data_IF_295514212204
#
_entry.id   IF_295514212204
#
_cell.length_a   1.000
_cell.length_b   1.000
_cell.length_c   1.000
_cell.angle_alpha   90.00
_cell.angle_beta   90.00
_cell.angle_gamma   90.00
#
_symmetry.space_group_name_H-M   'P 1'
#
loop_
_entity.id
_entity.type
_entity.pdbx_description
1 polymer ?
#
# COMPACT_ATOMS: atom_id res chain seq x y z
N UNK A 1 -11.82 -21.42 22.52
CA UNK A 1 -11.78 -19.64 22.69
C UNK A 1 -10.28 -19.42 21.76
N UNK A 2 -9.97 -19.13 20.40
CA UNK A 2 -8.45 -18.74 19.90
C UNK A 2 -7.79 -17.67 20.62
N UNK A 3 -6.41 -18.12 21.23
CA UNK A 3 -5.78 -16.75 21.56
C UNK A 3 -5.64 -15.61 20.14
N UNK A 4 -5.44 -14.84 20.90
CA UNK A 4 -5.12 -13.67 19.43
C UNK A 4 -3.93 -14.12 18.52
N UNK A 5 -2.73 -14.86 19.24
CA UNK A 5 -2.11 -14.96 18.31
C UNK A 5 -2.01 -16.39 17.14
N UNK A 6 -3.19 -16.97 17.37
CA UNK A 6 -3.38 -18.13 17.13
C UNK A 6 -4.42 -17.70 15.64
N UNK A 7 -4.96 -16.89 16.24
CA UNK A 7 -6.02 -15.71 14.98
C UNK A 7 -5.25 -14.96 13.96
N UNK A 8 -4.08 -14.36 14.14
CA UNK A 8 -3.61 -13.85 13.70
C UNK A 8 -2.13 -15.22 12.86
N UNK A 9 -1.81 -16.03 13.32
CA UNK A 9 -1.40 -16.82 12.52
C UNK A 9 -2.48 -17.31 11.61
N UNK A 10 -3.46 -18.28 11.85
CA UNK A 10 -4.59 -18.70 11.34
C UNK A 10 -5.03 -18.02 10.35
N UNK A 11 -4.94 -16.66 10.07
CA UNK A 11 -5.73 -15.56 9.01
C UNK A 11 -4.49 -15.76 8.30
N UNK A 12 -3.33 -15.55 8.37
CA UNK A 12 -1.94 -15.32 7.29
C UNK A 12 -1.77 -16.71 6.97
N UNK A 13 -2.02 -17.76 7.13
CA UNK A 13 -1.78 -19.43 7.13
C UNK A 13 -3.46 -19.42 5.86
N UNK A 14 -4.21 -18.92 6.10
CA UNK A 14 -5.44 -19.13 5.26
C UNK A 14 -5.31 -18.64 4.65
N UNK A 15 -4.96 -17.17 4.24
CA UNK A 15 -4.55 -16.21 3.32
C UNK A 15 -3.85 -16.64 2.01
N UNK A 16 -2.85 -17.11 2.96
CA UNK A 16 -1.11 -17.35 1.59
C UNK A 16 -1.55 -19.04 0.94
N UNK A 17 -1.88 -20.16 1.86
CA UNK A 17 -2.85 -21.14 0.80
C UNK A 17 -4.08 -20.60 -0.21
N UNK A 18 -4.51 -19.56 0.40
CA UNK A 18 -5.78 -18.87 -0.46
C UNK A 18 -4.88 -18.39 -1.86
N UNK A 19 -3.88 -18.17 -1.57
CA UNK A 19 -3.15 -17.40 -2.67
C UNK A 19 -2.53 -18.32 -3.28
N UNK A 20 -1.82 -19.59 -3.33
CA UNK A 20 -1.53 -20.41 -3.71
C UNK A 20 -2.68 -21.33 -4.50
N UNK A 21 -3.76 -20.77 -3.92
CA UNK A 21 -5.11 -22.00 -4.55
C UNK A 21 -5.19 -21.04 -5.33
N UNK A 22 -5.56 -19.97 -5.82
CA UNK A 22 -5.43 -19.15 -7.42
C UNK A 22 -5.14 -19.97 -8.70
N UNK A 23 -3.95 -20.35 -8.40
CA UNK A 23 -3.54 -21.05 -9.45
C UNK A 23 -4.22 -21.98 -9.91
N UNK A 24 -4.83 -22.74 -9.59
CA UNK A 24 -5.47 -24.32 -9.40
C UNK A 24 -6.97 -23.60 -10.31
N UNK A 25 -7.18 -22.65 -10.28
CA UNK A 25 -8.33 -21.75 -11.02
C UNK A 25 -8.14 -21.62 -12.52
N UNK A 26 -9.15 -22.01 -13.48
CA UNK A 26 -8.69 -21.75 -15.03
C UNK A 26 -8.32 -20.02 -15.06
N UNK A 27 -8.04 -19.87 -16.30
CA UNK A 27 -7.39 -18.25 -16.46
C UNK A 27 -8.92 -16.78 -16.08
N UNK A 28 -10.31 -17.66 -16.67
CA UNK A 28 -11.38 -17.15 -16.93
C UNK A 28 -11.77 -16.12 -14.97
N UNK A 29 -11.29 -17.26 -14.67
CA UNK A 29 -11.83 -17.16 -12.90
C UNK A 29 -10.64 -16.56 -12.28
N UNK A 30 -9.58 -16.48 -12.84
CA UNK A 30 -8.78 -15.77 -11.76
C UNK A 30 -8.36 -14.00 -11.06
N UNK A 31 -9.24 -13.79 -12.18
CA UNK A 31 -9.51 -11.92 -11.69
C UNK A 31 -10.34 -12.45 -10.11
N UNK A 32 -11.56 -12.80 -10.77
CA UNK A 32 -12.32 -12.91 -9.72
C UNK A 32 -12.28 -13.66 -8.73
N UNK A 33 -11.49 -14.76 -8.26
CA UNK A 33 -10.76 -15.07 -7.47
C UNK A 33 -9.74 -14.70 -6.85
N UNK A 34 -8.68 -13.57 -7.27
CA UNK A 34 -8.35 -12.09 -6.74
C UNK A 34 -9.36 -11.07 -5.56
N UNK A 35 -10.25 -10.90 -6.66
CA UNK A 35 -11.00 -10.14 -5.97
C UNK A 35 -11.80 -10.49 -4.65
N UNK A 36 -12.26 -12.15 -4.86
CA UNK A 36 -12.45 -13.07 -3.53
C UNK A 36 -11.43 -13.18 -2.68
N UNK A 37 -10.14 -13.38 -2.97
CA UNK A 37 -8.94 -13.11 -2.16
C UNK A 37 -9.04 -11.80 -1.59
N UNK A 38 -9.32 -10.97 -2.12
CA UNK A 38 -9.47 -9.40 -1.27
C UNK A 38 -10.49 -9.21 -0.15
N UNK A 39 -11.57 -9.57 -0.44
CA UNK A 39 -12.52 -9.79 0.18
C UNK A 39 -12.78 -10.51 1.61
N UNK A 40 -11.81 -11.61 1.10
CA UNK A 40 -11.73 -12.72 2.42
C UNK A 40 -10.32 -12.07 3.60
N UNK A 41 -9.45 -11.58 2.79
CA UNK A 41 -8.38 -10.62 3.27
C UNK A 41 -8.86 -9.60 4.61
N UNK A 42 -9.73 -8.55 4.07
CA UNK A 42 -10.32 -7.72 4.71
C UNK A 42 -11.30 -8.35 5.70
N UNK A 43 -11.72 -9.22 5.64
CA UNK A 43 -12.63 -10.51 6.31
C UNK A 43 -11.93 -10.68 7.68
N UNK A 44 -11.18 -11.41 7.34
CA UNK A 44 -10.22 -12.26 8.33
C UNK A 44 -9.51 -11.30 8.95
N UNK A 45 -9.27 -10.45 8.66
CA UNK A 45 -8.25 -9.18 9.02
C UNK A 45 -9.41 -8.40 10.16
N UNK A 46 -10.81 -8.23 9.80
CA UNK A 46 -11.84 -7.51 10.66
C UNK A 46 -12.19 -8.34 11.59
N UNK A 47 -12.04 -9.57 11.54
CA UNK A 47 -12.25 -10.94 12.76
C UNK A 47 -10.82 -10.93 13.41
N UNK A 48 -9.70 -11.24 12.95
CA UNK A 48 -8.89 -11.27 13.62
C UNK A 48 -8.78 -10.07 14.82
N UNK A 49 -8.57 -8.80 14.53
CA UNK A 49 -8.90 -7.23 14.64
C UNK A 49 -10.00 -7.04 15.88
N UNK A 50 -11.14 -7.25 15.85
CA UNK A 50 -11.95 -7.00 16.32
C UNK A 50 -12.49 -6.76 17.86
N UNK A 51 -11.17 -7.74 18.77
CA UNK A 51 -11.38 -7.44 19.91
C UNK A 51 -11.06 -6.61 21.07
N UNK A 52 -11.06 -5.37 20.40
CA UNK A 52 -10.41 -3.89 20.88
C UNK A 52 -10.34 -2.76 20.25
N UNK A 53 -11.22 -2.60 18.82
CA UNK A 53 -11.30 -1.63 18.41
C UNK A 53 -12.94 -1.11 18.27
N UNK A 54 -13.10 0.34 17.93
CA UNK A 54 -14.26 0.99 17.91
C UNK A 54 -14.28 0.89 16.10
N UNK A 55 -15.66 0.96 15.31
CA UNK A 55 -15.64 0.76 14.27
C UNK A 55 -14.88 1.34 13.05
N UNK A 56 -14.55 2.90 13.11
CA UNK A 56 -13.56 4.01 12.64
C UNK A 56 -11.84 3.18 12.57
N UNK A 57 -11.48 2.56 13.44
CA UNK A 57 -10.00 2.22 13.44
C UNK A 57 -10.09 0.94 12.66
N UNK A 58 -10.92 0.23 12.98
CA UNK A 58 -11.12 -1.45 12.01
C UNK A 58 -10.74 -1.16 10.65
N UNK A 59 -11.41 0.00 10.34
CA UNK A 59 -12.08 -0.04 8.91
C UNK A 59 -10.40 0.82 8.36
N UNK A 60 -9.61 1.72 8.75
CA UNK A 60 -8.47 2.04 8.90
C UNK A 60 -7.02 1.14 8.61
N UNK A 61 -7.11 0.23 9.72
CA UNK A 61 -6.49 -1.18 9.31
C UNK A 61 -6.55 -1.78 8.62
N UNK A 62 -7.84 -1.92 7.77
CA UNK A 62 -7.81 -2.99 6.68
C UNK A 62 -7.42 -2.75 5.35
N UNK A 63 -7.33 -1.22 5.30
CA UNK A 63 -6.94 -0.69 4.21
C UNK A 63 -5.77 -0.96 3.65
N UNK A 64 -4.61 -0.85 4.40
CA UNK A 64 -3.49 -1.74 3.62
C UNK A 64 -3.21 -2.78 3.44
N UNK A 65 -3.72 -4.02 4.38
CA UNK A 65 -3.82 -5.60 3.85
C UNK A 65 -4.48 -5.82 2.67
N UNK A 66 -5.56 -4.99 2.54
CA UNK A 66 -6.69 -5.39 1.71
C UNK A 66 -5.92 -4.75 0.47
N UNK A 67 -5.56 -3.96 -0.13
CA UNK A 67 -4.56 -3.05 -1.06
C UNK A 67 -2.96 -3.71 -1.07
N UNK A 68 -2.53 -4.61 -0.61
CA UNK A 68 -1.73 -5.47 -0.59
C UNK A 68 -1.94 -6.44 -1.23
N UNK A 69 -2.83 -6.98 -0.76
CA UNK A 69 -3.05 -8.46 -1.54
C UNK A 69 -3.92 -8.33 -3.37
N UNK A 70 -4.52 -7.23 -3.09
CA UNK A 70 -4.82 -6.80 -4.37
C UNK A 70 -3.65 -6.69 -5.26
N UNK A 71 -3.08 -5.78 -4.99
CA UNK A 71 -1.29 -5.34 -5.79
C UNK A 71 -0.51 -6.50 -6.27
N UNK A 72 -0.78 -7.90 -5.03
CA UNK A 72 0.16 -8.60 -5.35
C UNK A 72 -0.50 -9.24 -6.32
N UNK A 73 -1.72 -9.13 -6.24
CA UNK A 73 -2.74 -10.35 -6.72
C UNK A 73 -2.63 -9.90 -8.59
N UNK A 74 -2.85 -8.60 -8.64
CA UNK A 74 -2.91 -8.00 -9.96
C UNK A 74 -1.47 -8.42 -10.72
N UNK A 75 0.00 -8.05 -9.62
CA UNK A 75 0.87 -8.12 -9.96
C UNK A 75 1.56 -9.12 -10.24
N UNK A 76 0.71 -10.66 -9.94
CA UNK A 76 1.17 -12.00 -10.73
C UNK A 76 0.85 -12.46 -11.86
N UNK A 77 -0.32 -11.54 -12.31
CA UNK A 77 -0.60 -11.72 -13.83
C UNK A 77 0.43 -11.06 -14.54
N UNK A 78 1.47 -9.96 -14.04
CA UNK A 78 2.33 -9.94 -14.88
C UNK A 78 3.71 -10.57 -15.11
N UNK A 79 3.67 -11.73 -13.80
CA UNK A 79 4.92 -12.51 -14.18
C UNK A 79 5.16 -14.04 -15.00
N UNK A 80 5.83 -14.19 -15.75
CA UNK A 80 5.75 -15.46 -16.55
C UNK A 80 5.46 -16.55 -15.42
N UNK A 81 4.78 -17.82 -16.24
CA UNK A 81 4.14 -18.86 -15.89
C UNK A 81 5.03 -19.66 -15.18
N UNK A 82 6.68 -19.00 -14.90
CA UNK A 82 7.50 -20.36 -14.30
C UNK A 82 7.51 -20.46 -12.75
N UNK A 83 7.72 -21.47 -12.63
CA UNK A 83 7.19 -21.34 -11.00
C UNK A 83 8.36 -21.15 -10.42
N UNK A 84 9.55 -20.48 -11.17
CA UNK A 84 11.00 -20.06 -10.43
C UNK A 84 10.68 -18.06 -9.86
N UNK A 85 10.06 -17.94 -10.86
CA UNK A 85 9.38 -16.51 -10.60
C UNK A 85 8.34 -16.25 -10.66
N UNK A 86 7.54 -17.15 -10.02
CA UNK A 86 6.83 -17.28 -8.64
C UNK A 86 6.69 -17.76 -7.49
N UNK A 87 7.30 -18.55 -6.83
CA UNK A 87 8.43 -18.57 -5.78
C UNK A 87 8.15 -17.05 -4.91
N UNK A 88 9.09 -16.04 -5.34
CA UNK A 88 9.49 -14.84 -4.64
C UNK A 88 8.16 -14.23 -4.84
N UNK A 89 7.07 -14.40 -5.68
CA UNK A 89 5.94 -13.75 -5.18
C UNK A 89 4.82 -14.07 -4.07
N UNK A 90 4.93 -15.77 -4.21
CA UNK A 90 4.31 -16.63 -2.65
C UNK A 90 5.01 -15.95 -1.84
N UNK A 91 6.18 -16.22 -1.39
CA UNK A 91 6.73 -15.85 -0.26
C UNK A 91 6.39 -14.21 0.17
N UNK A 92 6.98 -13.41 -0.59
CA UNK A 92 6.53 -11.98 -0.75
C UNK A 92 5.13 -11.80 -0.06
N UNK A 93 4.42 -12.35 -0.84
CA UNK A 93 2.62 -12.37 0.05
C UNK A 93 2.53 -13.22 1.27
N UNK A 94 3.35 -14.34 1.87
CA UNK A 94 2.73 -15.13 2.73
C UNK A 94 3.63 -14.29 3.82
N UNK A 95 5.03 -14.00 3.77
CA UNK A 95 5.62 -12.68 4.37
C UNK A 95 4.84 -11.54 4.70
N UNK A 96 4.80 -11.05 3.65
CA UNK A 96 3.84 -9.89 3.38
C UNK A 96 3.02 -9.51 4.72
N UNK A 97 1.96 -10.47 4.50
CA UNK A 97 0.53 -10.74 5.17
C UNK A 97 0.43 -11.15 6.75
N UNK A 98 1.71 -12.32 6.59
CA UNK A 98 2.00 -11.99 8.29
C UNK A 98 2.56 -10.95 9.30
N UNK A 99 3.62 -10.18 8.23
CA UNK A 99 4.04 -8.91 8.93
C UNK A 99 2.88 -7.89 8.81
N UNK A 100 2.17 -7.61 8.12
CA UNK A 100 0.94 -6.79 8.26
C UNK A 100 -0.08 -7.36 9.11
N UNK A 101 -0.12 -8.50 9.36
CA UNK A 101 -0.85 -8.40 10.68
C UNK A 101 -0.22 -8.35 11.88
N UNK A 102 0.66 -8.46 12.23
CA UNK A 102 1.51 -7.81 13.18
C UNK A 102 1.81 -6.68 13.40
N UNK A 103 1.76 -5.96 12.06
CA UNK A 103 1.75 -4.41 11.96
C UNK A 103 0.65 -3.77 12.77
N UNK A 104 -0.54 -3.74 12.36
CA UNK A 104 -1.73 -3.69 12.68
C UNK A 104 -2.39 -3.90 13.82
N UNK A 105 -1.86 -5.14 13.98
CA UNK A 105 -2.10 -5.41 15.47
C UNK A 105 -1.71 -4.60 16.94
N UNK A 106 -0.17 -4.42 15.93
CA UNK A 106 0.58 -3.61 16.96
C UNK A 106 0.32 -2.03 17.17
N UNK A 107 -0.51 -1.45 15.89
CA UNK A 107 -1.36 0.03 15.56
C UNK A 107 -2.45 -0.17 16.77
N UNK A 108 -3.53 -1.36 16.46
CA UNK A 108 -4.53 -1.41 17.05
C UNK A 108 -3.74 -1.48 19.33
N UNK A 109 -2.88 -2.11 19.65
CA UNK A 109 -2.48 -2.02 21.03
C UNK A 109 -2.23 -0.57 21.01
N UNK A 110 -1.34 -0.52 20.32
CA UNK A 110 -0.77 0.77 20.77
C UNK A 110 -1.67 2.43 20.53
N UNK A 111 -2.86 2.09 20.20
CA UNK A 111 -3.64 2.92 20.84
C UNK A 111 -4.58 3.28 22.04
N UNK A 112 -4.44 2.20 22.64
CA UNK A 112 -5.04 2.03 23.85
C UNK A 112 -3.53 2.23 24.79
N UNK A 113 -2.78 1.88 24.94
CA UNK A 113 -1.20 2.14 25.39
C UNK A 113 -0.33 2.53 24.39
N UNK A 114 0.59 3.13 24.52
CA UNK A 114 2.09 3.04 24.30
C UNK A 114 2.61 2.23 24.34
N UNK A 115 3.77 1.34 23.26
CA UNK A 115 4.11 0.48 23.67
C UNK A 115 5.74 0.36 22.86
N UNK A 116 6.14 0.14 23.38
CA UNK A 116 7.88 0.08 22.83
C UNK A 116 8.01 -0.10 21.14
N UNK A 117 7.47 -1.24 20.75
CA UNK A 117 7.33 -1.88 19.34
C UNK A 117 6.76 -0.94 18.33
N UNK A 118 5.84 0.13 18.69
CA UNK A 118 5.30 1.47 18.06
C UNK A 118 6.59 1.92 17.08
N UNK A 119 7.62 2.03 17.59
CA UNK A 119 8.61 2.67 16.58
C UNK A 119 8.72 2.15 15.85
N UNK A 120 9.24 0.69 15.59
CA UNK A 120 9.23 -0.09 14.95
C UNK A 120 8.33 -0.66 13.97
N UNK A 121 6.80 -0.86 14.24
CA UNK A 121 5.57 -1.09 13.65
C UNK A 121 5.46 0.03 12.59
N UNK A 122 6.09 1.22 13.07
CA UNK A 122 5.63 2.49 12.03
C UNK A 122 6.61 2.58 10.76
N UNK A 123 8.00 2.19 10.87
CA UNK A 123 9.07 1.75 10.19
C UNK A 123 8.43 0.60 9.03
N UNK A 124 8.48 -0.99 9.74
CA UNK A 124 7.73 -1.62 8.42
C UNK A 124 6.84 -0.93 7.95
N UNK A 125 5.74 -0.14 8.64
CA UNK A 125 4.12 -0.62 8.08
C UNK A 125 4.49 0.84 6.99
N UNK A 126 5.51 1.61 6.97
CA UNK A 126 5.97 2.76 6.00
C UNK A 126 6.38 2.00 4.92
N UNK A 127 7.12 1.09 5.17
CA UNK A 127 7.92 0.50 3.81
C UNK A 127 7.10 -0.50 3.13
N UNK A 128 5.75 -1.20 4.02
CA UNK A 128 4.83 -2.71 3.29
C UNK A 128 3.89 -0.83 2.42
N UNK A 129 3.72 0.13 2.98
CA UNK A 129 2.93 1.44 2.71
C UNK A 129 3.44 1.72 0.97
N UNK A 130 5.14 1.77 1.03
CA UNK A 130 5.32 1.79 -0.49
C UNK A 130 5.52 0.53 -1.20
N UNK A 131 5.67 -0.25 -0.78
CA UNK A 131 5.75 -1.50 -1.17
C UNK A 131 4.14 -2.25 -1.94
N UNK A 132 3.10 -1.57 -1.15
CA UNK A 132 1.99 -1.92 -1.79
C UNK A 132 1.70 -1.07 -2.85
N UNK A 133 1.91 0.14 -2.61
CA UNK A 133 1.91 1.54 -3.68
C UNK A 133 2.55 1.17 -5.45
N UNK A 134 3.45 0.69 -4.92
CA UNK A 134 4.67 0.66 -6.07
C UNK A 134 3.23 -1.01 -6.80
N UNK A 135 3.03 -2.01 -6.26
CA UNK A 135 2.28 -3.04 -6.66
C UNK A 135 1.30 -2.34 -7.30
N UNK A 136 0.64 -1.80 -7.23
CA UNK A 136 -0.91 -1.03 -6.99
C UNK A 136 -0.96 -0.04 -8.46
N UNK A 137 0.04 0.73 -8.42
CA UNK A 137 0.08 1.51 -9.46
C UNK A 137 1.02 1.00 -10.73
N UNK A 138 2.07 -0.07 -10.52
CA UNK A 138 2.39 -0.93 -11.77
C UNK A 138 1.03 -1.88 -12.38
N UNK A 139 -0.11 -2.73 -11.48
CA UNK A 139 -0.86 -3.04 -11.77
C UNK A 139 -2.01 -2.13 -12.53
N UNK A 140 -2.61 -0.76 -11.87
CA UNK A 140 -2.86 0.27 -12.82
C UNK A 140 -2.55 0.71 -13.96
N UNK A 141 -1.12 1.18 -13.97
CA UNK A 141 -0.28 1.19 -15.72
C UNK A 141 -0.26 0.32 -16.26
N UNK A 142 -0.68 -1.18 -16.23
CA UNK A 142 -0.28 -2.28 -16.84
C UNK A 142 -1.85 -2.37 -17.30
N UNK A 143 -2.88 -2.13 -17.00
CA UNK A 143 -3.95 -2.51 -17.52
C UNK A 143 -4.27 -1.37 -18.66
N UNK A 144 -3.01 -0.23 -19.38
CA UNK A 144 -3.80 0.01 -20.22
C UNK A 144 -4.96 0.80 -20.64
N UNK A 145 -5.34 0.99 -19.30
CA UNK A 145 -6.85 2.15 -19.53
C UNK A 145 -6.97 3.31 -20.64
N UNK A 146 -8.17 3.78 -20.67
CA UNK A 146 -7.77 5.46 -21.35
C UNK A 146 -7.58 6.20 -20.02
N UNK A 147 -6.91 7.77 -20.26
CA UNK A 147 -6.21 8.74 -19.74
C UNK A 147 -7.22 8.69 -18.34
N UNK A 148 -8.46 9.44 -18.85
CA UNK A 148 -9.57 9.59 -17.61
C UNK A 148 -9.31 8.59 -16.35
N UNK A 149 -9.63 7.19 -16.74
CA UNK A 149 -9.65 5.86 -15.85
C UNK A 149 -8.42 6.01 -15.26
N UNK A 150 -7.28 5.75 -15.88
CA UNK A 150 -5.96 5.84 -15.48
C UNK A 150 -5.64 7.13 -13.87
N UNK A 151 -5.99 7.78 -14.51
CA UNK A 151 -5.93 9.24 -13.90
C UNK A 151 -6.87 8.99 -12.41
N UNK A 152 -8.04 8.44 -12.68
CA UNK A 152 -8.93 8.59 -11.87
C UNK A 152 -8.80 7.31 -10.70
N UNK A 153 -8.49 6.59 -10.80
CA UNK A 153 -8.16 4.94 -10.56
C UNK A 153 -6.43 5.40 -9.50
N UNK A 154 -5.86 6.15 -9.98
CA UNK A 154 -4.31 6.29 -9.47
C UNK A 154 -4.89 7.26 -8.08
N UNK A 155 -5.64 8.28 -8.46
CA UNK A 155 -5.94 9.03 -7.30
C UNK A 155 -6.67 9.20 -6.22
N UNK A 156 -7.94 8.27 -6.85
CA UNK A 156 -9.11 7.21 -6.08
C UNK A 156 -7.68 6.47 -4.79
N UNK A 157 -7.04 5.39 -5.59
CA UNK A 157 -6.68 4.55 -4.44
C UNK A 157 -5.07 5.45 -3.91
N UNK A 158 -4.71 6.18 -3.84
CA UNK A 158 -4.20 7.09 -3.70
C UNK A 158 -4.25 7.26 -2.40
N UNK A 159 -5.57 8.23 -2.23
CA UNK A 159 -6.34 8.48 -1.01
C UNK A 159 -6.67 7.79 -0.08
N UNK A 160 -6.94 6.36 0.41
CA UNK A 160 -6.96 5.27 1.29
C UNK A 160 -5.78 5.40 1.48
N UNK A 161 -4.64 5.33 0.68
CA UNK A 161 -3.20 4.46 0.97
C UNK A 161 -2.41 5.89 2.01
N UNK A 162 -2.79 7.18 1.76
CA UNK A 162 -2.22 8.28 2.33
C UNK A 162 -2.76 8.78 3.63
N UNK A 163 -4.64 8.02 3.35
CA UNK A 163 -5.11 8.25 5.02
C UNK A 163 -4.77 7.58 5.70
N UNK A 164 -4.31 6.28 5.75
CA UNK A 164 -4.12 5.13 6.85
C UNK A 164 -2.79 5.28 6.95
N UNK A 165 -2.10 5.81 6.05
CA UNK A 165 -0.55 5.99 5.95
C UNK A 165 -0.24 7.34 6.82
N UNK A 166 -1.13 8.17 6.82
CA UNK A 166 -1.05 9.75 7.95
C UNK A 166 -1.66 9.16 9.73
N UNK A 167 -2.54 8.61 9.42
CA UNK A 167 -3.26 8.10 10.73
C UNK A 167 -2.05 7.62 11.29
N UNK A 168 -1.35 6.45 10.99
CA UNK A 168 -0.24 5.57 11.52
C UNK A 168 0.64 6.49 12.49
N UNK A 169 0.51 7.79 12.40
CA UNK A 169 1.56 8.67 13.29
C UNK A 169 0.34 8.81 14.58
N UNK A 170 -0.58 9.25 14.92
CA UNK A 170 -1.89 9.99 15.74
C UNK A 170 -2.16 8.83 16.17
N UNK A 171 -2.61 7.32 15.77
CA UNK A 171 -3.18 6.81 16.01
C UNK A 171 -4.57 6.92 16.82
N UNK A 172 -5.16 7.63 16.85
CA UNK A 172 -6.06 8.49 17.25
C UNK A 172 -7.55 7.56 16.81
N UNK A 173 -8.39 8.03 17.65
CA UNK A 173 -9.92 7.24 17.81
C UNK A 173 -10.77 7.66 16.58
N UNK A 174 -10.89 8.87 16.60
CA UNK A 174 -11.48 10.04 16.02
C UNK A 174 -10.72 10.11 14.27
N UNK A 175 -11.51 10.99 13.40
CA UNK A 175 -11.21 11.36 12.24
C UNK A 175 -10.68 12.34 12.39
N UNK A 176 -9.19 13.00 12.46
CA UNK A 176 -9.23 14.03 12.13
C UNK A 176 -9.22 14.80 11.12
N UNK A 177 -10.11 15.85 11.17
CA UNK A 177 -10.05 16.68 9.52
C UNK A 177 -8.36 17.23 9.14
N UNK A 178 -7.50 17.55 9.80
CA UNK A 178 -6.58 17.63 9.42
C UNK A 178 -5.53 16.48 8.52
N UNK A 179 -6.01 15.23 9.01
CA UNK A 179 -5.59 13.66 8.27
C UNK A 179 -6.33 13.63 6.84
N UNK A 180 -7.76 14.04 7.03
CA UNK A 180 -8.37 13.59 6.32
C UNK A 180 -8.00 14.49 4.44
N UNK A 181 -7.75 16.21 4.88
CA UNK A 181 -7.68 17.05 3.82
C UNK A 181 -5.95 17.33 3.53
N UNK A 182 -4.87 16.86 4.34
CA UNK A 182 -3.61 16.53 3.89
C UNK A 182 -3.55 15.01 3.10
N UNK A 183 -3.99 14.01 3.09
CA UNK A 183 -4.83 13.12 2.64
C UNK A 183 -5.29 12.84 0.71
N UNK A 184 -6.11 13.86 1.33
CA UNK A 184 -6.41 14.09 0.32
C UNK A 184 -6.17 15.18 -1.13
N UNK A 185 -5.18 16.19 0.03
CA UNK A 185 -4.50 16.96 -1.37
C UNK A 185 -3.29 16.20 -2.06
N UNK A 186 -2.65 15.40 -1.21
CA UNK A 186 -1.83 14.51 -0.90
C UNK A 186 -2.00 13.64 -2.29
N UNK A 187 -3.12 13.26 -2.30
CA UNK A 187 -4.08 12.12 -3.48
C UNK A 187 -4.58 12.64 -4.32
N UNK A 188 -4.38 13.74 -4.62
CA UNK A 188 -4.72 14.66 -5.85
C UNK A 188 -3.47 15.23 -6.78
N UNK A 189 -2.32 15.58 -5.35
CA UNK A 189 -0.81 15.67 -6.53
C UNK A 189 -0.75 14.20 -6.70
N UNK A 190 -1.24 12.64 -6.21
CA UNK A 190 -0.26 12.14 -7.10
C UNK A 190 -1.41 11.55 -8.72
N UNK A 191 -2.61 12.18 -8.55
CA UNK A 191 -3.32 11.91 -9.97
C UNK A 191 -2.42 12.93 -11.08
N UNK A 192 -2.19 14.21 -10.11
CA UNK A 192 -1.80 15.18 -11.34
C UNK A 192 -0.39 15.02 -11.93
N UNK A 193 0.26 14.22 -10.80
CA UNK A 193 1.13 13.21 -11.25
C UNK A 193 1.52 12.52 -12.30
N UNK A 194 0.83 11.60 -12.00
CA UNK A 194 0.19 10.24 -13.23
C UNK A 194 -0.68 10.93 -14.67
N UNK A 195 -1.10 11.96 -14.50
CA UNK A 195 -1.69 12.96 -15.52
C UNK A 195 -0.43 13.15 -16.15
N UNK A 196 0.70 13.83 -15.75
CA UNK A 196 2.11 13.90 -16.05
C UNK A 196 2.58 13.28 -16.78
N UNK A 197 2.55 12.14 -16.54
CA UNK A 197 3.30 10.75 -16.96
C UNK A 197 2.63 10.26 -17.87
N UNK A 198 1.78 10.58 -18.36
CA UNK A 198 0.74 9.84 -19.74
C UNK A 198 1.57 10.68 -21.03
N UNK A 199 2.22 11.79 -20.79
CA UNK A 199 2.73 12.28 -22.03
C UNK A 199 3.92 12.46 -22.08
N UNK A 200 4.51 11.57 -20.93
CA UNK A 200 6.07 10.69 -21.24
C UNK A 200 6.09 9.96 -21.81
N UNK A 201 7.31 9.43 -22.67
CA UNK A 201 7.78 8.05 -23.00
C UNK A 201 7.94 7.31 -21.51
N UNK A 202 7.48 6.95 -20.98
CA UNK A 202 8.22 6.05 -19.75
C UNK A 202 7.70 4.39 -19.87
N UNK A 203 8.16 3.49 -19.36
CA UNK A 203 7.69 2.34 -18.75
C UNK A 203 6.68 2.06 -18.06
N UNK A 204 6.20 1.13 -18.44
CA UNK A 204 5.11 1.27 -16.73
C UNK A 204 6.11 0.58 -15.09
N UNK A 205 7.24 0.23 -15.25
CA UNK A 205 7.95 -0.04 -14.19
C UNK A 205 8.07 1.51 -13.79
N UNK A 206 8.95 2.06 -14.59
CA UNK A 206 9.83 3.48 -14.41
C UNK A 206 8.25 4.76 -13.69
N UNK A 207 7.39 4.61 -14.55
CA UNK A 207 6.29 5.37 -13.86
C UNK A 207 5.42 5.17 -12.91
N UNK A 208 5.52 3.60 -12.28
CA UNK A 208 4.93 3.26 -10.92
C UNK A 208 6.40 3.60 -9.93
N UNK A 209 7.18 3.30 -10.01
CA UNK A 209 8.63 4.00 -9.13
C UNK A 209 8.67 5.41 -8.59
N UNK A 210 8.21 5.90 -9.67
CA UNK A 210 7.89 7.60 -9.65
C UNK A 210 6.60 7.56 -8.65
N UNK A 211 5.37 6.97 -8.75
CA UNK A 211 4.49 7.71 -8.11
C UNK A 211 4.19 7.55 -6.62
N UNK A 212 5.15 6.09 -6.41
CA UNK A 212 5.62 5.62 -5.15
C UNK A 212 7.06 6.14 -4.81
N UNK A 213 7.42 6.73 -5.16
CA UNK A 213 8.50 8.11 -4.61
C UNK A 213 7.90 9.02 -4.32
N UNK A 214 6.88 9.86 -5.37
CA UNK A 214 6.22 11.03 -5.04
C UNK A 214 5.53 10.79 -3.77
N UNK A 215 4.79 9.71 -3.64
CA UNK A 215 4.05 8.95 -2.65
C UNK A 215 5.01 9.23 -1.02
N UNK A 216 6.24 8.17 -1.24
CA UNK A 216 7.54 8.16 -0.13
C UNK A 216 7.74 10.09 0.31
N UNK A 217 7.73 11.24 -0.29
CA UNK A 217 8.37 12.21 -0.55
C UNK A 217 7.12 13.13 0.49
N UNK A 218 5.51 12.69 -0.25
CA UNK A 218 4.04 13.83 0.05
C UNK A 218 3.83 13.07 1.46
N UNK A 219 3.79 11.44 1.99
CA UNK A 219 3.81 10.67 3.07
C UNK A 219 4.48 11.55 4.06
N UNK A 220 5.87 11.14 3.89
CA UNK A 220 7.08 11.45 4.73
C UNK A 220 7.14 12.93 5.24
N UNK A 221 6.80 13.94 4.44
CA UNK A 221 6.22 15.58 4.87
C UNK A 221 4.68 15.46 5.49
N UNK A 222 4.35 14.69 4.95
CA UNK A 222 2.67 14.55 5.88
C UNK A 222 2.90 14.13 7.47
N UNK A 223 3.68 13.33 7.60
CA UNK A 223 3.86 12.66 8.79
C UNK A 223 4.63 13.32 9.37
N UNK A 224 5.71 14.16 8.88
CA UNK A 224 6.35 15.36 9.65
C UNK A 224 5.43 16.38 10.22
N UNK A 225 4.98 16.50 9.46
CA UNK A 225 4.11 18.01 9.67
C UNK A 225 2.94 17.35 10.79
N UNK A 226 2.47 16.32 10.61
CA UNK A 226 1.54 15.53 12.47
C UNK A 226 2.23 15.14 13.66
N UNK A 227 3.76 15.06 13.14
CA UNK A 227 4.76 15.43 14.61
C UNK A 227 5.23 16.33 14.46
N UNK A 228 4.87 17.51 14.32
CA UNK A 228 5.45 18.91 14.43
C UNK A 228 7.05 19.08 14.48
N UNK A 229 7.26 18.13 13.26
CA UNK A 229 8.61 18.32 13.37
C UNK A 229 8.97 18.93 11.54
N UNK A 230 8.04 19.54 10.97
CA UNK A 230 8.24 19.97 9.52
C UNK A 230 9.23 21.40 9.56
N UNK A 231 10.50 21.42 9.56
CA UNK A 231 11.76 21.91 9.31
C UNK A 231 12.19 22.01 8.07
N UNK A 232 12.71 22.83 8.07
CA UNK A 232 12.77 23.61 6.54
C UNK A 232 14.31 22.33 6.13
N UNK A 233 15.07 21.93 6.98
CA UNK A 233 15.55 21.02 6.95
C UNK A 233 15.23 19.51 6.17
N UNK A 234 14.05 19.22 7.18
CA UNK A 234 13.46 17.99 6.55
C UNK A 234 13.03 18.24 4.85
N UNK A 235 12.58 19.28 4.89
CA UNK A 235 11.95 19.60 3.44
C UNK A 235 12.89 19.43 2.50
N UNK A 236 13.90 19.86 2.70
CA UNK A 236 15.23 19.55 1.64
C UNK A 236 15.48 18.72 1.66
N UNK A 237 15.94 17.51 2.62
CA UNK A 237 16.15 16.28 2.13
C UNK A 237 14.92 15.09 1.89
N UNK A 238 14.08 15.72 1.71
CA UNK A 238 12.56 15.23 0.97
C UNK A 238 13.08 15.83 -0.75
N UNK A 239 12.98 16.92 -0.92
CA UNK A 239 12.77 17.28 -2.20
C UNK A 239 14.17 16.97 -2.93
N UNK A 240 15.93 16.95 -2.17
CA UNK A 240 16.54 15.74 -2.66
C UNK A 240 16.37 15.02 -3.09
N UNK A 241 16.31 14.10 -2.41
CA UNK A 241 15.59 12.51 -2.91
C UNK A 241 14.60 12.63 -4.30
N UNK A 242 13.50 13.40 -4.13
CA UNK A 242 12.53 14.08 -5.46
C UNK A 242 13.63 14.70 -6.67
N UNK A 243 14.27 15.19 -6.40
CA UNK A 243 15.06 15.61 -7.91
C UNK A 243 16.18 14.47 -8.40
N UNK A 244 16.53 13.83 -7.43
CA UNK A 244 17.43 12.56 -7.84
C UNK A 244 16.76 11.46 -8.69
N UNK A 245 15.64 11.03 -7.97
CA UNK A 245 14.49 10.17 -8.83
C UNK A 245 14.04 10.90 -9.76
N UNK A 246 13.92 12.20 -9.96
CA UNK A 246 13.43 12.81 -11.28
C UNK A 246 14.83 12.77 -12.25
N UNK A 247 15.15 13.19 -11.80
CA UNK A 247 16.72 13.14 -13.07
C UNK A 247 16.79 11.54 -13.06
N UNK A 248 16.83 9.98 -12.35
CA UNK A 248 16.86 9.03 -12.69
C UNK A 248 16.37 8.60 -13.75
N UNK A 249 15.09 9.10 -13.26
CA UNK A 249 13.84 8.62 -14.47
C UNK A 249 14.39 9.29 -15.74
N UNK A 250 14.34 10.51 -15.96
CA UNK A 250 14.75 11.48 -16.73
C UNK A 250 15.97 10.45 -17.86
N UNK A 251 17.11 9.96 -17.19
CA UNK A 251 18.36 9.25 -17.80
C UNK A 251 17.12 7.66 -18.03
N UNK A 252 16.79 7.25 -17.37
CA UNK A 252 16.12 5.73 -17.69
C UNK A 252 14.82 5.67 -19.13
N UNK A 253 14.94 7.18 -19.70
CA UNK A 253 13.50 7.45 -20.90
C UNK A 253 14.47 7.76 -21.82
N UNK A 254 14.15 6.39 -22.87
CA UNK A 254 14.40 6.61 -24.09
C UNK A 254 13.45 7.04 -24.84
N UNK A 255 14.10 8.21 -25.36
CA UNK A 255 12.84 9.39 -26.58
C UNK A 255 12.96 8.95 -27.51
N UNK A 256 13.78 8.10 -28.32
CA UNK A 256 14.22 7.21 -29.57
C UNK A 256 13.56 6.09 -29.15
N UNK A 257 12.00 5.90 -29.87
CA UNK A 257 11.49 4.50 -29.90
C UNK A 257 12.55 3.49 -30.49
#
# INVERSE_FOLDING_TARGET
MFSKRKKIILTSLVLSLGFVGIQAFPDQYRFGAIGGLTILTATLFAFSLWEGLGMNMTLLTLILPTLFTLGVGIFWFLIPANIYAQIPVIILYGFGIYVLCLTMNIYTVATIRTIALLRAARGVGFVLTLLTSFLVYDAIFSLRTYLPFTIGLVGLISFPIFFQGLWAVPLEKEFSKDILSVALVSSLIIGELALSLYFWPVTVVVGSLFLTVSLYLLLGLGQARLEGRLFTQTVKEYLVVGILVFIGMYLATRWGG
#
